data_IF_783817110504
#
_entry.id   IF_783817110504
#
_cell.length_a   1.000
_cell.length_b   1.000
_cell.length_c   1.000
_cell.angle_alpha   90.00
_cell.angle_beta   90.00
_cell.angle_gamma   90.00
#
_symmetry.space_group_name_H-M   'P 1'
#
loop_
_entity.id
_entity.type
_entity.pdbx_description
1 polymer ?
#
# COMPACT_ATOMS: atom_id res chain seq x y z
N UNK A 1 9.39 -1.19 3.22
CA UNK A 1 8.90 -1.07 1.87
C UNK A 1 8.04 -2.33 1.26
N UNK A 2 7.31 -3.01 1.19
CA UNK A 2 6.35 -4.16 1.07
C UNK A 2 5.07 -3.44 0.07
N UNK A 3 4.68 -2.26 0.35
CA UNK A 3 3.46 -2.09 -0.50
C UNK A 3 3.47 -1.52 -1.71
N UNK A 4 4.81 -0.81 -1.69
CA UNK A 4 4.68 -0.01 -3.31
C UNK A 4 4.61 -0.94 -4.89
N UNK A 5 5.13 -2.77 -4.52
CA UNK A 5 5.22 -3.43 -5.31
C UNK A 5 3.92 -3.79 -6.08
N UNK A 6 2.84 -4.42 -4.86
CA UNK A 6 1.31 -4.78 -5.83
C UNK A 6 0.55 -3.46 -5.97
N UNK A 7 0.97 -1.75 -5.80
CA UNK A 7 0.25 -1.45 -6.55
C UNK A 7 1.27 -0.74 -7.94
N UNK A 8 2.03 -0.81 -8.25
CA UNK A 8 2.90 -0.72 -9.29
C UNK A 8 2.19 -1.49 -10.37
N UNK A 9 1.69 -2.77 -10.81
CA UNK A 9 1.59 -3.20 -11.86
C UNK A 9 0.22 -2.84 -11.80
N UNK A 10 -0.80 -2.91 -10.94
CA UNK A 10 -2.14 -2.66 -11.18
C UNK A 10 -2.40 -1.19 -11.09
N UNK A 11 -1.42 -0.22 -11.54
CA UNK A 11 -1.48 1.37 -11.75
C UNK A 11 -0.81 1.08 -12.91
N UNK A 12 0.05 0.38 -13.47
CA UNK A 12 0.98 0.62 -14.80
C UNK A 12 -0.10 0.08 -15.63
N UNK A 13 -0.33 -1.72 -15.47
CA UNK A 13 -1.38 -2.28 -16.34
C UNK A 13 -2.22 -1.34 -17.46
N UNK A 14 -3.45 -0.85 -16.78
CA UNK A 14 -4.50 0.12 -17.42
C UNK A 14 -4.02 1.38 -18.03
N UNK A 15 -2.63 1.44 -17.42
CA UNK A 15 -2.26 2.54 -18.80
C UNK A 15 -1.63 2.49 -19.68
N UNK A 16 -0.90 1.21 -19.84
CA UNK A 16 -0.36 0.51 -20.84
C UNK A 16 -1.54 -0.67 -21.82
N UNK A 17 -2.73 -0.34 -21.39
CA UNK A 17 -4.16 -1.25 -22.04
C UNK A 17 -4.63 0.31 -23.02
N UNK A 18 -4.43 1.22 -21.80
CA UNK A 18 -5.50 2.47 -22.48
C UNK A 18 -4.59 3.53 -23.29
N UNK A 19 -3.44 3.27 -23.53
CA UNK A 19 -2.12 3.39 -24.25
C UNK A 19 -2.77 3.78 -25.47
N UNK A 20 -2.31 1.83 -25.99
CA UNK A 20 -2.30 1.16 -27.02
C UNK A 20 -3.40 1.38 -27.71
N UNK A 21 -4.89 1.51 -26.95
CA UNK A 21 -6.13 1.48 -27.85
C UNK A 21 -6.29 3.33 -28.34
N UNK A 22 -5.74 4.31 -27.41
CA UNK A 22 -5.70 5.56 -28.21
C UNK A 22 -4.18 5.65 -29.16
N UNK A 23 -3.30 4.87 -29.59
CA UNK A 23 -2.40 5.38 -30.62
C UNK A 23 -3.54 4.33 -31.40
N UNK A 24 -4.24 3.14 -31.32
CA UNK A 24 -4.76 2.48 -32.48
C UNK A 24 -5.90 3.96 -33.01
N UNK A 25 -6.62 4.33 -32.14
CA UNK A 25 -7.55 5.01 -32.18
C UNK A 25 -6.91 6.61 -32.98
N UNK A 26 -6.08 7.12 -32.50
CA UNK A 26 -5.15 8.35 -33.54
C UNK A 26 -4.68 7.53 -34.46
N UNK A 27 -4.37 7.15 -35.03
CA UNK A 27 -3.64 5.84 -36.24
C UNK A 27 -5.27 6.00 -37.05
N UNK A 28 -6.42 6.11 -36.66
CA UNK A 28 -7.73 5.87 -37.35
C UNK A 28 -8.03 7.28 -38.04
N UNK A 29 -7.88 8.24 -37.55
CA UNK A 29 -7.88 9.48 -37.99
C UNK A 29 -7.23 10.04 -39.22
N UNK A 30 -7.68 9.78 -40.51
CA UNK A 30 -7.58 10.25 -41.74
C UNK A 30 -7.15 8.52 -42.14
N UNK A 31 -7.63 7.49 -42.03
CA UNK A 31 -7.46 6.20 -42.82
C UNK A 31 -8.70 6.64 -43.52
N UNK A 32 -8.60 5.42 -44.67
CA UNK A 32 -9.73 5.22 -45.58
C UNK A 32 -10.10 3.70 -45.29
N UNK A 33 -11.34 3.17 -45.69
CA UNK A 33 -12.03 2.51 -44.95
C UNK A 33 -11.43 1.08 -45.28
N UNK A 34 -10.36 0.77 -46.23
CA UNK A 34 -9.64 -0.51 -45.72
C UNK A 34 -8.63 -0.77 -44.41
N UNK A 35 -8.16 0.54 -44.11
CA UNK A 35 -7.51 0.91 -43.38
C UNK A 35 -8.29 0.87 -41.83
N UNK A 36 -9.15 1.52 -41.87
CA UNK A 36 -10.49 1.59 -40.44
C UNK A 36 -10.69 0.15 -40.43
N UNK A 37 -10.45 -1.34 -41.02
CA UNK A 37 -11.34 -2.46 -40.82
C UNK A 37 -10.35 -3.02 -40.08
N UNK A 38 -8.71 -2.81 -41.10
CA UNK A 38 -7.58 -3.70 -40.64
C UNK A 38 -7.54 -2.91 -38.68
N UNK A 39 -7.48 -1.67 -38.46
CA UNK A 39 -7.86 -1.26 -37.69
C UNK A 39 -9.02 -1.84 -36.58
N UNK A 40 -9.53 -1.95 -37.02
CA UNK A 40 -10.53 -2.81 -36.00
C UNK A 40 -10.08 -4.39 -35.83
N UNK A 41 -9.62 -4.66 -36.42
CA UNK A 41 -9.05 -6.22 -36.43
C UNK A 41 -7.93 -5.66 -35.31
N UNK A 42 -7.21 -5.01 -35.87
CA UNK A 42 -5.85 -4.71 -34.49
C UNK A 42 -6.33 -4.56 -33.04
N UNK A 43 -7.53 -3.62 -33.02
CA UNK A 43 -8.29 -3.28 -31.81
C UNK A 43 -8.82 -4.30 -31.40
N UNK A 44 -9.89 -5.04 -32.06
CA UNK A 44 -10.37 -6.70 -31.83
C UNK A 44 -9.03 -7.43 -31.20
N UNK A 45 -7.94 -7.60 -31.52
CA UNK A 45 -6.99 -8.96 -31.31
C UNK A 45 -6.33 -8.30 -29.73
N UNK A 46 -6.00 -6.71 -29.51
CA UNK A 46 -5.38 -5.91 -28.36
C UNK A 46 -6.50 -6.20 -27.33
N UNK A 47 -7.85 -6.19 -27.49
CA UNK A 47 -8.79 -5.85 -26.53
C UNK A 47 -9.00 -7.58 -26.35
N UNK A 48 -8.79 -8.25 -26.92
CA UNK A 48 -8.97 -9.90 -26.26
C UNK A 48 -7.23 -10.02 -25.34
N UNK A 49 -6.39 -9.72 -26.16
CA UNK A 49 -5.20 -9.86 -25.50
C UNK A 49 -5.12 -9.48 -23.97
N UNK A 50 -5.86 -7.78 -24.03
CA UNK A 50 -5.04 -6.96 -22.79
C UNK A 50 -6.67 -8.06 -21.40
N UNK A 51 -7.37 -8.76 -22.07
CA UNK A 51 -8.05 -9.75 -20.75
C UNK A 51 -7.38 -10.75 -20.39
N UNK A 52 -6.66 -11.17 -21.43
CA UNK A 52 -5.89 -11.94 -21.15
C UNK A 52 -4.61 -11.81 -20.33
N UNK A 53 -3.65 -10.88 -20.60
CA UNK A 53 -2.69 -10.08 -19.64
C UNK A 53 -3.17 -9.83 -18.22
N UNK A 54 -4.59 -9.27 -18.56
CA UNK A 54 -5.37 -8.77 -16.98
C UNK A 54 -5.42 -10.09 -16.23
N UNK A 55 -6.06 -11.34 -16.92
CA UNK A 55 -6.30 -12.10 -16.20
C UNK A 55 -4.68 -13.04 -15.96
N UNK A 56 -3.73 -13.58 -16.70
CA UNK A 56 -2.48 -14.26 -17.06
C UNK A 56 -1.57 -13.71 -15.68
N UNK A 57 -1.40 -12.23 -15.13
CA UNK A 57 -0.91 -12.02 -14.36
C UNK A 57 -1.05 -12.44 -12.84
N UNK A 58 -2.30 -12.27 -12.56
CA UNK A 58 -2.92 -12.78 -10.93
C UNK A 58 -2.70 -14.60 -10.80
N UNK A 59 -3.00 -15.23 -12.39
CA UNK A 59 -3.02 -16.77 -12.88
C UNK A 59 -1.34 -17.32 -12.25
N UNK A 60 -0.57 -16.69 -13.01
CA UNK A 60 0.94 -16.70 -13.03
C UNK A 60 1.53 -16.74 -11.21
N UNK A 61 0.91 -15.87 -10.54
CA UNK A 61 0.98 -15.43 -9.09
C UNK A 61 0.12 -16.52 -8.40
N UNK A 62 -0.77 -16.75 -8.20
CA UNK A 62 -1.49 -18.10 -7.90
C UNK A 62 -0.64 -19.34 -7.71
N UNK A 63 -0.03 -19.78 -9.18
CA UNK A 63 0.68 -21.05 -9.07
C UNK A 63 1.78 -20.40 -8.81
N UNK A 64 2.52 -19.60 -8.29
CA UNK A 64 4.13 -20.02 -7.83
C UNK A 64 3.70 -19.35 -6.80
N UNK A 65 3.63 -18.11 -6.37
CA UNK A 65 3.20 -17.95 -4.37
C UNK A 65 1.61 -17.55 -4.25
N UNK A 66 1.01 -18.79 -3.82
CA UNK A 66 -0.04 -19.16 -3.18
C UNK A 66 -0.53 -18.16 -2.17
N UNK A 67 0.68 -17.98 -1.50
CA UNK A 67 0.54 -17.34 0.22
C UNK A 67 0.36 -15.83 0.45
N UNK A 68 1.27 -15.21 -1.09
CA UNK A 68 1.27 -13.88 -0.97
C UNK A 68 -0.25 -13.64 -2.31
N UNK A 69 -0.64 -14.41 -3.20
CA UNK A 69 -2.20 -14.72 -3.70
C UNK A 69 -2.76 -13.42 -3.62
N UNK A 70 -3.63 -13.52 -2.33
CA UNK A 70 -4.90 -13.18 -1.83
C UNK A 70 -4.48 -11.78 -1.80
N UNK A 71 -2.68 -11.33 -0.77
CA UNK A 71 -2.93 -10.07 -0.36
C UNK A 71 -2.30 -9.39 -2.26
N UNK A 72 -1.69 -9.84 -2.88
CA UNK A 72 -1.18 -9.52 -3.87
C UNK A 72 -2.89 -9.05 -5.18
N UNK A 73 -4.00 -9.60 -5.05
CA UNK A 73 -5.27 -9.65 -5.79
C UNK A 73 -5.78 -8.11 -5.40
N UNK A 74 -5.48 -7.69 -3.93
CA UNK A 74 -5.79 -6.85 -3.12
C UNK A 74 -5.29 -5.54 -3.46
N UNK A 75 -4.23 -5.30 -3.64
CA UNK A 75 -3.36 -4.49 -4.19
C UNK A 75 -3.71 -4.13 -5.73
N UNK A 76 -3.58 -5.22 -6.49
CA UNK A 76 -3.66 -4.91 -7.92
C UNK A 76 -4.93 -5.19 -8.53
N UNK A 77 -6.11 -5.44 -8.09
CA UNK A 77 -8.00 -5.14 -7.95
C UNK A 77 -8.05 -3.84 -7.43
N UNK A 78 -7.44 -2.97 -6.04
CA UNK A 78 -7.31 -2.03 -5.77
C UNK A 78 -6.63 -0.88 -6.83
N UNK A 79 -5.24 -0.80 -7.52
CA UNK A 79 -4.66 -0.26 -8.39
C UNK A 79 -5.38 -0.38 -9.71
N UNK A 80 -6.21 -1.40 -9.89
CA UNK A 80 -6.96 -1.25 -11.30
C UNK A 80 -8.02 -0.60 -11.18
N UNK A 81 -8.73 -0.91 -10.27
CA UNK A 81 -10.14 0.14 -9.86
C UNK A 81 -9.76 1.32 -9.74
N UNK A 82 -8.55 1.92 -9.00
CA UNK A 82 -8.23 3.28 -8.97
C UNK A 82 -8.03 4.38 -9.97
N UNK A 83 -6.92 3.82 -10.90
CA UNK A 83 -5.90 4.16 -12.12
C UNK A 83 -6.59 3.79 -13.48
N UNK A 84 -7.34 2.78 -13.25
CA UNK A 84 -7.81 2.43 -14.69
C UNK A 84 -8.95 3.95 -15.21
N UNK A 85 -10.26 4.63 -14.57
CA UNK A 85 -10.39 5.27 -15.07
C UNK A 85 -9.94 6.62 -15.34
N UNK A 86 -8.27 6.76 -14.41
CA UNK A 86 -7.51 8.03 -14.32
C UNK A 86 -7.18 7.80 -15.95
N UNK A 87 -6.56 6.58 -16.07
CA UNK A 87 -5.37 6.03 -17.23
C UNK A 87 -6.81 6.76 -18.40
N UNK A 88 -7.75 6.01 -18.48
CA UNK A 88 -9.02 6.10 -19.19
C UNK A 88 -9.40 8.05 -19.36
N UNK A 89 -9.12 8.64 -19.04
CA UNK A 89 -9.60 10.25 -19.01
C UNK A 89 -8.34 10.78 -19.76
N UNK A 90 -7.05 10.39 -19.10
CA UNK A 90 -5.59 10.98 -19.41
C UNK A 90 -5.79 10.78 -21.50
N UNK A 91 -5.94 9.25 -21.45
CA UNK A 91 -5.61 8.36 -23.06
C UNK A 91 -6.87 9.07 -23.93
N UNK A 92 -7.86 9.40 -23.32
CA UNK A 92 -9.12 9.88 -24.03
C UNK A 92 -8.54 11.32 -24.60
N UNK A 93 -7.96 12.34 -23.62
CA UNK A 93 -7.49 13.66 -24.18
C UNK A 93 -6.71 13.64 -25.34
N UNK A 94 -5.26 12.43 -25.12
CA UNK A 94 -4.01 12.43 -25.75
C UNK A 94 -4.72 12.03 -27.00
N UNK A 95 -6.37 11.03 -26.92
CA UNK A 95 -6.71 10.88 -28.30
C UNK A 95 -7.27 11.77 -29.30
N UNK A 96 -7.63 13.10 -28.44
CA UNK A 96 -7.94 14.16 -29.38
C UNK A 96 -9.91 14.28 -28.62
N UNK A 97 -10.16 14.09 -28.40
CA UNK A 97 -11.71 14.08 -27.69
C UNK A 97 -11.17 14.22 -26.08
N UNK A 98 -12.31 15.42 -25.63
CA UNK A 98 -11.79 15.94 -24.27
C UNK A 98 -12.52 14.90 -23.94
N UNK A 99 -11.74 14.78 -22.29
CA UNK A 99 -12.05 13.58 -20.90
C UNK A 99 -13.78 13.66 -21.02
N UNK A 100 -14.14 14.86 -20.78
CA UNK A 100 -15.86 14.97 -20.27
C UNK A 100 -16.40 14.21 -21.43
N UNK A 101 -16.16 14.34 -22.54
CA UNK A 101 -17.15 14.01 -23.38
C UNK A 101 -17.41 12.41 -23.03
N UNK A 102 -16.94 11.28 -22.47
CA UNK A 102 -17.24 10.23 -22.00
C UNK A 102 -18.12 10.32 -20.85
N UNK A 103 -18.42 10.88 -20.51
CA UNK A 103 -19.73 11.12 -19.35
C UNK A 103 -20.54 11.80 -19.53
N UNK A 104 -20.83 12.52 -21.00
CA UNK A 104 -22.00 13.02 -21.59
C UNK A 104 -22.46 12.19 -22.82
N UNK A 105 -21.49 11.43 -23.97
CA UNK A 105 -21.85 10.74 -24.59
C UNK A 105 -21.57 9.42 -24.45
N UNK A 106 -20.91 9.12 -23.67
CA UNK A 106 -20.25 7.61 -23.95
C UNK A 106 -18.97 6.98 -24.29
N UNK A 107 -18.56 5.88 -24.43
CA UNK A 107 -18.01 5.48 -25.03
C UNK A 107 -18.41 4.53 -26.50
N UNK A 108 -18.23 5.07 -27.77
CA UNK A 108 -18.65 4.38 -28.75
C UNK A 108 -17.88 3.19 -29.29
N UNK A 109 -18.05 2.00 -29.41
CA UNK A 109 -17.15 0.80 -29.69
C UNK A 109 -16.50 0.46 -29.08
N UNK A 110 -16.76 0.54 -27.67
CA UNK A 110 -15.81 0.47 -26.60
C UNK A 110 -15.74 -0.80 -26.18
N UNK A 111 -16.50 -1.44 -26.37
CA UNK A 111 -16.56 -3.13 -26.14
C UNK A 111 -16.76 -4.38 -27.01
N UNK A 112 -16.48 -5.22 -27.17
CA UNK A 112 -16.17 -5.89 -27.98
C UNK A 112 -17.32 -7.21 -27.93
N UNK A 113 -18.50 -7.19 -28.83
CA UNK A 113 -19.50 -7.99 -28.63
C UNK A 113 -19.50 -9.10 -29.56
N UNK A 114 -20.84 -9.96 -29.89
CA UNK A 114 -20.92 -10.93 -30.84
C UNK A 114 -22.51 -10.33 -31.54
N UNK A 115 -22.98 -9.76 -32.50
CA UNK A 115 -24.58 -9.18 -32.91
C UNK A 115 -24.84 -10.93 -33.30
N UNK A 116 -26.51 -10.65 -33.22
CA UNK A 116 -27.20 -12.06 -33.08
C UNK A 116 -26.79 -12.98 -34.50
N UNK A 117 -26.39 -11.76 -35.59
CA UNK A 117 -25.75 -12.28 -36.53
C UNK A 117 -24.70 -13.61 -36.68
N UNK A 118 -23.70 -13.21 -35.69
CA UNK A 118 -22.48 -13.91 -35.44
C UNK A 118 -21.08 -13.15 -35.43
N UNK A 119 -21.46 -11.78 -36.09
CA UNK A 119 -20.37 -10.79 -36.21
C UNK A 119 -19.75 -10.51 -35.21
N UNK A 120 -18.63 -9.95 -35.02
CA UNK A 120 -18.20 -9.55 -34.12
C UNK A 120 -18.32 -7.59 -34.43
N UNK A 121 -18.82 -7.18 -33.44
CA UNK A 121 -19.38 -5.52 -33.34
C UNK A 121 -18.97 -4.92 -32.11
N UNK A 122 -18.85 -3.65 -32.42
CA UNK A 122 -18.51 -2.86 -31.87
C UNK A 122 -20.00 -2.27 -30.30
N UNK A 123 -19.50 -2.40 -29.09
CA UNK A 123 -20.90 -2.25 -28.07
C UNK A 123 -20.84 -0.54 -27.90
N UNK A 124 -21.39 -0.03 -27.90
CA UNK A 124 -21.65 1.48 -27.01
C UNK A 124 -21.83 1.60 -25.97
N UNK A 125 -20.81 1.75 -25.18
CA UNK A 125 -21.20 2.07 -23.51
C UNK A 125 -21.70 3.35 -22.93
N UNK A 126 -23.56 3.45 -22.76
CA UNK A 126 -23.85 4.71 -22.32
C UNK A 126 -23.26 4.79 -21.46
N UNK A 127 -23.25 6.25 -20.93
CA UNK A 127 -22.71 7.14 -19.86
C UNK A 127 -23.66 6.91 -18.71
N UNK A 128 -24.82 6.18 -18.73
CA UNK A 128 -25.86 5.48 -17.61
C UNK A 128 -25.15 4.67 -16.74
N UNK A 129 -24.41 3.99 -17.53
CA UNK A 129 -23.57 2.70 -16.40
C UNK A 129 -22.42 2.91 -16.56
N UNK A 130 -21.23 3.64 -17.31
CA UNK A 130 -20.35 4.50 -16.81
C UNK A 130 -19.91 5.05 -15.53
N UNK A 131 -20.90 6.03 -15.72
CA UNK A 131 -20.74 6.50 -14.48
C UNK A 131 -20.80 6.15 -13.75
N UNK A 132 -21.55 5.30 -12.69
CA UNK A 132 -21.86 4.25 -11.76
C UNK A 132 -20.58 3.47 -11.73
N UNK A 133 -20.25 2.91 -13.04
CA UNK A 133 -18.79 1.62 -12.75
C UNK A 133 -17.83 1.93 -12.17
N UNK A 134 -17.40 3.66 -12.81
CA UNK A 134 -16.14 4.50 -12.86
C UNK A 134 -16.59 4.97 -11.02
N UNK A 135 -17.32 5.32 -10.57
CA UNK A 135 -17.94 5.53 -8.82
C UNK A 135 -17.18 4.21 -8.65
N UNK A 136 -17.98 3.14 -8.82
CA UNK A 136 -18.38 2.37 -8.01
C UNK A 136 -16.63 1.31 -8.21
N UNK A 137 -15.97 1.71 -9.24
CA UNK A 137 -14.39 1.62 -9.38
C UNK A 137 -13.32 2.24 -8.49
N UNK A 138 -13.07 3.49 -8.43
CA UNK A 138 -12.75 4.22 -7.58
C UNK A 138 -13.12 3.78 -5.88
N UNK A 139 -14.63 3.72 -5.51
CA UNK A 139 -14.77 3.36 -4.36
C UNK A 139 -14.35 2.65 -4.05
N UNK A 140 -14.18 1.29 -4.43
CA UNK A 140 -13.36 -0.15 -4.53
C UNK A 140 -12.12 -0.15 -4.37
N UNK A 141 -11.98 0.40 -5.05
CA UNK A 141 -9.54 0.89 -5.58
C UNK A 141 -9.44 1.61 -4.08
N UNK A 142 -10.23 2.27 -3.31
CA UNK A 142 -9.73 3.48 -2.27
C UNK A 142 -10.16 2.11 -0.80
N UNK A 143 -11.28 1.56 -1.18
CA UNK A 143 -11.64 0.47 0.14
C UNK A 143 -10.79 -0.50 0.03
N UNK A 144 -9.83 -1.09 -1.26
CA UNK A 144 -9.40 -2.34 -1.51
C UNK A 144 -7.78 -1.58 -0.80
N UNK A 145 -6.82 -0.42 -1.17
CA UNK A 145 -5.64 0.08 -0.92
C UNK A 145 -5.95 0.41 0.50
N UNK A 146 -7.20 0.82 1.30
CA UNK A 146 -7.25 1.11 2.43
C UNK A 146 -6.66 0.36 3.33
N UNK A 147 -5.49 0.69 4.32
CA UNK A 147 -4.61 0.19 5.00
C UNK A 147 -5.32 -1.00 6.04
N UNK A 148 -6.77 -0.51 6.69
CA UNK A 148 -7.44 -1.06 7.47
C UNK A 148 -8.34 -2.53 7.03
N UNK A 149 -7.95 -2.51 5.59
CA UNK A 149 -8.94 -3.40 4.80
C UNK A 149 -7.17 -4.55 4.55
N UNK A 150 -6.17 -3.69 3.85
CA UNK A 150 -4.69 -4.75 3.45
C UNK A 150 -4.99 -5.80 5.13
N UNK A 151 -4.95 -5.02 6.31
CA UNK A 151 -4.77 -5.64 7.53
C UNK A 151 -5.43 -7.08 8.03
N UNK A 152 -6.93 -6.49 7.74
CA UNK A 152 -7.67 -7.89 8.28
C UNK A 152 -8.20 -8.45 6.97
N UNK A 153 -7.71 -8.21 5.73
CA UNK A 153 -8.12 -8.91 4.71
C UNK A 153 -6.64 -10.00 3.92
N UNK A 154 -5.55 -9.27 4.17
CA UNK A 154 -4.17 -9.85 3.62
C UNK A 154 -3.76 -10.36 4.61
N UNK A 155 -2.96 -11.31 3.55
CA UNK A 155 -2.20 -12.32 4.32
C UNK A 155 -1.35 -11.85 5.80
N UNK A 156 -2.23 -12.36 6.96
CA UNK A 156 -1.57 -12.13 7.99
C UNK A 156 -0.08 -12.90 8.61
N UNK A 157 0.94 -12.80 7.77
CA UNK A 157 2.68 -12.77 7.61
C UNK A 157 2.60 -11.76 9.11
N UNK A 158 2.37 -12.56 10.62
CA UNK A 158 2.44 -11.72 11.60
C UNK A 158 2.09 -10.58 12.12
N UNK A 159 1.04 -10.43 12.53
CA UNK A 159 0.54 -9.94 14.16
C UNK A 159 -0.15 -10.46 14.67
N UNK A 160 0.83 -11.16 15.50
CA UNK A 160 0.06 -12.03 16.66
C UNK A 160 -0.59 -11.12 17.54
N UNK A 161 -1.86 -11.10 17.16
CA UNK A 161 -2.32 -9.95 18.54
C UNK A 161 -2.04 -10.45 19.93
N UNK A 162 -1.54 -9.18 20.89
CA UNK A 162 -1.15 -9.39 21.80
C UNK A 162 -1.90 -10.42 22.90
N UNK A 163 -1.60 -11.57 23.47
CA UNK A 163 -2.50 -12.26 24.36
C UNK A 163 -2.52 -11.74 25.43
N UNK A 164 -3.66 -11.47 26.39
CA UNK A 164 -3.56 -10.98 27.63
C UNK A 164 -2.74 -11.89 28.04
N UNK A 165 -1.89 -11.25 28.86
CA UNK A 165 -1.08 -11.38 29.71
C UNK A 165 -1.70 -12.10 30.84
N UNK A 166 -2.00 -13.33 31.22
CA UNK A 166 -2.23 -14.13 32.46
C UNK A 166 -1.31 -13.84 33.62
N UNK A 167 -1.59 -13.01 34.25
CA UNK A 167 -0.69 -12.99 35.77
C UNK A 167 -0.57 -14.30 36.44
N UNK A 168 0.01 -15.24 36.19
CA UNK A 168 -0.26 -16.52 37.06
C UNK A 168 0.97 -16.93 37.38
N UNK A 169 1.17 -16.25 38.58
CA UNK A 169 2.32 -16.70 39.81
C UNK A 169 2.54 -18.24 39.80
N UNK A 170 3.49 -18.16 39.78
CA UNK A 170 4.43 -19.66 40.99
C UNK A 170 5.40 -20.71 39.64
N UNK A 171 6.14 -21.43 40.33
CA UNK A 171 7.35 -21.76 39.64
C UNK A 171 7.45 -23.05 39.34
N UNK A 172 8.82 -23.69 38.23
CA UNK A 172 8.60 -24.82 37.31
C UNK A 172 8.30 -26.06 37.24
N UNK A 173 7.74 -26.69 36.66
CA UNK A 173 7.74 -28.46 37.05
C UNK A 173 7.54 -29.24 35.36
N UNK A 174 8.54 -29.39 34.75
CA UNK A 174 9.21 -30.46 33.74
C UNK A 174 7.87 -30.88 33.08
N UNK A 175 7.52 -30.51 31.68
CA UNK A 175 7.77 -31.82 30.61
C UNK A 175 7.95 -31.83 29.59
N UNK A 176 8.78 -32.17 28.67
CA UNK A 176 9.28 -31.99 27.75
C UNK A 176 8.53 -31.83 26.27
N UNK A 177 8.75 -30.76 25.54
CA UNK A 177 8.24 -30.82 24.13
C UNK A 177 9.70 -29.75 23.55
N UNK A 178 10.34 -30.37 22.70
CA UNK A 178 11.56 -29.90 21.87
C UNK A 178 10.96 -28.93 20.94
N UNK A 179 11.22 -28.11 22.12
CA UNK A 179 11.87 -26.21 21.55
C UNK A 179 13.19 -26.12 20.91
N UNK A 180 12.79 -25.54 19.38
CA UNK A 180 14.03 -25.52 18.39
C UNK A 180 14.65 -23.94 19.47
N UNK A 181 15.79 -24.82 20.17
CA UNK A 181 17.09 -23.50 20.77
C UNK A 181 17.00 -22.26 19.22
N UNK A 182 16.31 -21.16 19.20
CA UNK A 182 16.73 -20.52 18.24
C UNK A 182 17.88 -19.83 19.16
N UNK A 183 19.52 -20.13 19.09
CA UNK A 183 20.74 -19.01 19.57
C UNK A 183 20.60 -17.69 19.03
N UNK A 184 19.44 -17.30 19.58
CA UNK A 184 19.24 -15.72 19.90
C UNK A 184 20.69 -15.64 21.06
N UNK A 185 21.58 -14.67 20.31
CA UNK A 185 22.86 -13.72 21.08
C UNK A 185 22.27 -13.27 22.19
N UNK A 186 22.53 -13.71 23.59
CA UNK A 186 22.10 -12.86 24.79
C UNK A 186 22.31 -11.38 24.71
N UNK A 187 21.47 -10.68 24.25
CA UNK A 187 21.71 -9.36 24.04
C UNK A 187 21.37 -8.70 25.47
N UNK A 188 22.36 -8.96 26.17
CA UNK A 188 21.98 -8.20 27.39
C UNK A 188 21.93 -6.71 27.17
N UNK A 189 20.35 -5.81 27.99
CA UNK A 189 20.05 -4.83 27.41
C UNK A 189 21.52 -4.36 27.99
N UNK A 190 21.83 -2.91 27.40
CA UNK A 190 22.58 -2.36 28.05
C UNK A 190 22.20 -1.63 29.69
N UNK A 191 23.47 -2.23 30.50
CA UNK A 191 23.31 -1.60 31.71
C UNK A 191 23.77 -0.60 31.45
N UNK A 192 22.58 0.46 32.01
CA UNK A 192 23.24 2.23 32.25
C UNK A 192 24.31 2.73 32.84
N UNK A 193 25.61 3.03 32.16
CA UNK A 193 26.63 3.38 32.31
C UNK A 193 26.78 4.52 32.77
N UNK A 194 27.70 5.45 33.51
CA UNK A 194 27.92 6.55 33.85
C UNK A 194 27.77 7.84 32.13
N UNK A 195 28.48 7.07 31.15
CA UNK A 195 28.60 7.71 29.88
C UNK A 195 27.30 7.52 29.13
N UNK A 196 26.67 6.25 29.27
CA UNK A 196 25.34 6.58 28.30
C UNK A 196 24.32 7.58 29.36
N UNK A 197 24.22 7.92 30.59
CA UNK A 197 23.72 8.66 31.39
C UNK A 197 24.01 10.34 30.67
N UNK A 198 24.95 10.36 30.29
CA UNK A 198 25.40 11.67 30.18
C UNK A 198 24.93 11.74 28.49
N UNK A 199 25.65 10.83 27.51
CA UNK A 199 25.34 10.88 26.24
C UNK A 199 23.64 10.96 26.16
N UNK A 200 22.54 10.53 26.85
CA UNK A 200 21.22 10.59 27.21
C UNK A 200 20.94 11.92 27.41
N UNK A 201 21.70 12.64 28.40
CA UNK A 201 21.69 14.36 28.88
C UNK A 201 22.35 15.31 27.49
N UNK A 202 22.88 14.96 27.14
CA UNK A 202 23.64 15.82 25.58
C UNK A 202 22.56 15.89 24.92
N UNK A 203 21.96 14.47 24.39
CA UNK A 203 20.99 14.41 23.61
C UNK A 203 19.55 15.11 23.88
N UNK A 204 19.11 15.11 24.89
CA UNK A 204 18.20 15.98 25.42
C UNK A 204 18.21 16.99 25.86
N UNK A 205 19.44 17.74 26.38
CA UNK A 205 19.51 18.89 25.96
C UNK A 205 19.67 19.82 24.63
N UNK A 206 20.19 18.43 23.58
CA UNK A 206 20.65 18.98 22.01
C UNK A 206 18.56 19.38 21.65
N UNK A 207 17.93 18.87 21.88
CA UNK A 207 16.68 18.86 21.74
C UNK A 207 15.34 19.57 22.57
N UNK A 208 16.31 21.10 22.83
CA UNK A 208 15.83 21.90 24.02
C UNK A 208 15.30 21.18 25.10
N UNK A 209 14.98 20.63 25.63
CA UNK A 209 14.46 20.00 26.84
C UNK A 209 14.86 20.37 27.95
N UNK A 210 14.11 20.83 28.77
CA UNK A 210 14.33 21.84 29.99
C UNK A 210 14.98 21.10 30.83
N UNK A 211 16.23 21.56 31.82
CA UNK A 211 16.95 20.57 32.70
C UNK A 211 16.24 20.41 33.88
N UNK A 212 14.82 20.56 34.61
CA UNK A 212 14.00 20.03 35.66
C UNK A 212 13.25 18.87 34.66
N UNK A 213 12.77 18.96 33.51
CA UNK A 213 12.68 17.87 32.87
C UNK A 213 13.92 16.60 32.71
N UNK A 214 14.78 17.21 32.30
CA UNK A 214 16.05 15.78 31.92
C UNK A 214 16.17 15.12 33.36
N UNK A 215 16.02 16.23 34.42
CA UNK A 215 16.69 15.32 35.81
C UNK A 215 15.53 14.24 35.94
N UNK A 216 14.15 14.80 35.81
CA UNK A 216 12.80 13.70 36.21
C UNK A 216 13.00 12.47 35.54
N UNK A 217 13.56 12.39 34.53
CA UNK A 217 13.54 11.67 33.54
C UNK A 217 14.86 10.65 33.60
N UNK A 218 15.97 11.15 34.03
CA UNK A 218 17.20 10.46 34.59
C UNK A 218 17.12 9.82 35.97
N UNK A 219 16.15 9.94 36.83
CA UNK A 219 16.03 10.22 38.00
C UNK A 219 14.62 8.78 37.89
N UNK A 220 14.19 8.63 37.17
CA UNK A 220 12.84 7.58 37.07
C UNK A 220 13.62 6.18 36.22
N UNK A 221 14.87 6.17 36.47
CA UNK A 221 15.92 4.71 35.96
C UNK A 221 15.56 5.09 34.26
N UNK A 222 15.44 5.95 33.38
CA UNK A 222 15.89 5.94 32.17
C UNK A 222 17.29 6.47 31.87
N UNK A 223 18.20 5.34 31.95
CA UNK A 223 19.66 5.79 31.77
C UNK A 223 20.65 5.80 30.61
N UNK A 224 19.40 5.27 29.37
CA UNK A 224 19.68 5.22 28.03
C UNK A 224 19.20 5.80 27.00
N UNK A 225 19.63 6.00 25.68
CA UNK A 225 18.61 7.14 24.67
C UNK A 225 17.71 5.56 24.43
N UNK A 226 18.24 4.29 24.01
CA UNK A 226 17.42 3.04 23.76
C UNK A 226 15.77 2.82 25.07
N UNK A 227 16.42 3.06 26.38
CA UNK A 227 15.41 3.12 27.18
C UNK A 227 14.59 4.29 26.89
N UNK A 228 14.85 5.29 26.41
CA UNK A 228 13.63 6.28 26.32
C UNK A 228 12.65 6.13 25.29
N UNK A 229 13.68 5.58 24.37
CA UNK A 229 12.86 5.06 23.23
C UNK A 229 11.79 4.08 23.74
N UNK A 230 12.14 3.18 24.57
CA UNK A 230 11.52 1.90 24.98
C UNK A 230 10.16 2.47 25.78
N UNK A 231 9.78 3.77 26.30
CA UNK A 231 9.13 4.00 27.11
C UNK A 231 8.43 4.64 26.52
N UNK A 232 6.72 4.09 26.67
CA UNK A 232 5.35 4.64 25.97
C UNK A 232 5.43 5.96 26.05
N UNK A 233 4.48 6.83 25.37
CA UNK A 233 4.55 8.81 25.60
C UNK A 233 3.43 8.70 27.08
N UNK A 234 2.87 7.70 27.52
CA UNK A 234 1.83 8.16 28.13
C UNK A 234 2.79 7.74 29.57
N UNK A 235 3.57 6.78 29.87
CA UNK A 235 5.12 6.64 30.91
C UNK A 235 5.98 8.30 30.94
N UNK A 236 6.40 8.64 29.69
CA UNK A 236 7.20 9.51 29.95
C UNK A 236 6.78 10.97 29.97
N UNK A 237 4.87 11.20 29.98
CA UNK A 237 4.66 11.93 30.19
C UNK A 237 3.85 12.31 31.85
N UNK A 238 4.03 10.79 32.33
CA UNK A 238 3.70 10.85 33.94
C UNK A 238 5.09 10.83 34.72
N UNK A 239 6.03 10.70 34.03
CA UNK A 239 7.19 10.93 34.58
C UNK A 239 7.99 12.53 34.52
N UNK A 240 7.74 12.78 33.25
CA UNK A 240 8.15 14.04 33.16
C UNK A 240 7.42 15.61 33.05
N UNK A 241 6.35 15.76 33.85
CA UNK A 241 5.26 16.27 33.61
C UNK A 241 4.66 16.99 32.62
N UNK A 242 5.50 15.99 31.41
CA UNK A 242 4.78 17.00 29.76
C UNK A 242 3.58 16.48 29.63
N UNK A 243 3.04 17.61 28.83
CA UNK A 243 1.66 16.98 28.14
C UNK A 243 2.03 16.10 26.95
N UNK A 244 0.88 15.09 27.18
CA UNK A 244 1.21 13.61 26.05
C UNK A 244 1.80 13.82 24.97
N UNK A 245 1.08 14.83 24.22
CA UNK A 245 1.69 15.43 22.59
C UNK A 245 3.21 15.74 22.72
N UNK A 246 3.51 16.28 23.78
CA UNK A 246 5.04 16.90 24.22
C UNK A 246 6.15 15.63 24.13
N UNK A 247 5.05 14.95 24.84
CA UNK A 247 5.72 13.74 25.27
C UNK A 247 6.15 12.73 24.01
N UNK A 248 5.08 12.24 23.06
CA UNK A 248 5.28 11.57 22.12
C UNK A 248 6.25 12.39 20.49
N UNK A 249 6.33 13.74 21.05
CA UNK A 249 7.03 14.95 20.06
C UNK A 249 8.46 14.93 20.39
N UNK A 250 8.54 14.36 21.76
CA UNK A 250 9.93 14.51 22.08
C UNK A 250 10.26 12.21 21.73
N UNK A 251 9.87 11.57 21.67
CA UNK A 251 10.18 10.12 21.76
C UNK A 251 10.42 10.38 20.34
N UNK A 252 9.48 10.99 19.11
CA UNK A 252 10.12 11.17 17.71
C UNK A 252 11.09 11.71 17.32
N UNK A 253 11.29 12.54 18.70
CA UNK A 253 12.69 13.39 18.19
C UNK A 253 13.95 12.55 18.02
N UNK A 254 13.74 12.06 19.65
CA UNK A 254 15.10 10.70 20.06
C UNK A 254 15.02 9.95 18.60
N UNK A 255 13.75 9.19 18.32
CA UNK A 255 13.85 8.27 17.65
C UNK A 255 14.47 8.33 16.19
N UNK A 256 14.25 9.96 15.89
CA UNK A 256 14.79 10.37 14.39
C UNK A 256 15.73 10.67 14.53
N UNK A 257 16.58 11.00 15.79
CA UNK A 257 18.26 11.50 15.73
C UNK A 257 18.87 9.74 15.85
N UNK A 258 18.47 8.97 16.66
CA UNK A 258 19.08 7.59 16.85
C UNK A 258 19.00 6.78 15.83
N UNK A 259 18.35 6.49 14.72
CA UNK A 259 17.99 6.45 13.32
C UNK A 259 18.50 6.70 12.31
N UNK A 260 18.97 8.36 12.85
CA UNK A 260 19.56 9.01 11.46
C UNK A 260 20.89 9.71 11.73
N UNK A 261 21.67 9.66 13.10
CA UNK A 261 22.56 10.24 13.03
C UNK A 261 23.80 9.22 12.58
N UNK A 262 23.68 8.19 12.21
CA UNK A 262 24.74 7.35 11.38
C UNK A 262 25.03 7.79 9.66
N UNK A 263 24.26 8.75 9.85
CA UNK A 263 24.51 9.37 7.98
C UNK A 263 25.42 10.60 8.12
#
# INVERSE_FOLDING_TARGET
MRYAYGIAIGAILPGVIFMVAAVIKITALGADAVGLDMLWDIYVLWFIASIGLAMLLPLIIYLIRKDIFRQFLIYEAGGFGLFAPLWLMIFTDISGDPWYSIFIEGITDGLIGFSPSGNIEGIDISNLFLIPIFIASVVLGIIFLHPSFITKYGTTGMVSEPKPIKETTESPTTSDEESMDVDMPDVIAPTPTVDSVASLREVLIELNVQEPIINLILNSGIGTTTDLVATSAEQLASISGLDKRAAENLLMAIQKKLWFSDI
#
